data_IF_880909494449
#
_entry.id   IF_880909494449
#
_cell.length_a   1.000
_cell.length_b   1.000
_cell.length_c   1.000
_cell.angle_alpha   90.00
_cell.angle_beta   90.00
_cell.angle_gamma   90.00
#
_symmetry.space_group_name_H-M   'P 1'
#
loop_
_entity.id
_entity.type
_entity.pdbx_description
1 polymer ?
#
# COMPACT_ATOMS: atom_id res chain seq x y z
N UNK A 1 -11.58 10.20 -18.58
CA UNK A 1 -10.51 10.59 -18.07
C UNK A 1 -9.47 9.54 -19.02
N UNK A 2 -9.76 7.88 -18.48
CA UNK A 2 -9.02 7.00 -19.75
C UNK A 2 -8.49 7.50 -20.40
N UNK A 3 -10.40 7.41 -22.01
CA UNK A 3 -9.74 8.02 -22.65
C UNK A 3 -9.32 9.08 -23.22
N UNK A 4 -8.62 10.11 -22.68
CA UNK A 4 -7.48 11.21 -22.06
C UNK A 4 -5.98 10.96 -22.22
N UNK A 5 -6.24 9.83 -21.40
CA UNK A 5 -4.78 9.46 -21.00
C UNK A 5 -4.29 8.22 -22.39
N UNK A 6 -5.26 7.58 -22.77
CA UNK A 6 -5.00 6.95 -24.69
C UNK A 6 -4.81 7.65 -25.47
N UNK A 7 -5.09 9.09 -25.54
CA UNK A 7 -4.45 10.07 -26.57
C UNK A 7 -3.40 10.24 -26.21
N UNK A 8 -2.61 10.02 -26.89
CA UNK A 8 -0.79 10.28 -27.79
C UNK A 8 -1.01 11.58 -27.73
N UNK A 9 -1.16 12.49 -28.16
CA UNK A 9 -1.06 13.65 -28.23
C UNK A 9 -1.14 14.89 -26.26
N UNK A 10 -2.42 14.47 -26.02
CA UNK A 10 -2.39 14.50 -24.20
C UNK A 10 -1.65 13.77 -23.44
N UNK A 11 -0.97 12.99 -23.80
CA UNK A 11 -0.18 12.46 -22.92
C UNK A 11 1.45 12.08 -23.43
N UNK A 12 1.38 13.07 -24.51
CA UNK A 12 3.01 13.42 -24.79
C UNK A 12 3.41 14.95 -24.00
N UNK A 13 2.01 15.41 -23.63
CA UNK A 13 2.20 17.03 -23.18
C UNK A 13 2.79 16.47 -21.42
N UNK A 14 1.51 15.47 -20.69
CA UNK A 14 1.81 15.22 -19.72
C UNK A 14 3.39 14.73 -19.43
N UNK A 15 3.73 13.79 -20.38
CA UNK A 15 5.15 12.97 -20.19
C UNK A 15 6.14 14.09 -20.12
N UNK A 16 6.03 15.48 -20.90
CA UNK A 16 7.07 16.05 -21.19
C UNK A 16 7.17 17.02 -19.79
N UNK A 17 5.94 17.42 -18.98
CA UNK A 17 6.21 17.59 -17.79
C UNK A 17 6.37 17.07 -17.05
N UNK A 18 6.57 15.98 -17.08
CA UNK A 18 7.29 14.32 -16.29
C UNK A 18 8.63 14.38 -16.46
N UNK A 19 8.78 14.97 -17.77
CA UNK A 19 10.53 14.28 -17.88
C UNK A 19 11.28 15.83 -17.55
N UNK A 20 10.53 17.12 -17.18
CA UNK A 20 11.20 17.97 -16.19
C UNK A 20 11.14 17.98 -15.01
N UNK A 21 10.14 17.23 -14.04
CA UNK A 21 10.21 17.20 -12.63
C UNK A 21 11.66 15.89 -12.66
N UNK A 22 11.27 14.81 -13.51
CA UNK A 22 12.79 13.88 -13.10
C UNK A 22 14.03 14.55 -12.90
N UNK A 23 13.71 15.30 -14.22
CA UNK A 23 15.36 16.13 -14.48
C UNK A 23 16.01 16.90 -13.27
N UNK A 24 14.49 17.82 -12.77
CA UNK A 24 14.64 18.31 -11.42
C UNK A 24 15.12 17.67 -10.31
N UNK A 25 14.81 16.36 -10.29
CA UNK A 25 14.68 15.64 -9.06
C UNK A 25 16.39 14.56 -8.94
N UNK A 26 16.74 14.19 -9.94
CA UNK A 26 17.90 14.00 -10.57
C UNK A 26 19.03 15.30 -10.25
N UNK A 27 18.89 16.21 -10.65
CA UNK A 27 20.00 17.10 -9.92
C UNK A 27 19.72 17.29 -8.76
N UNK A 28 19.07 17.04 -7.92
CA UNK A 28 18.78 17.39 -6.47
C UNK A 28 19.31 16.09 -5.99
N UNK A 29 20.28 14.87 -6.33
CA UNK A 29 20.19 13.62 -5.99
C UNK A 29 18.88 12.69 -5.64
N UNK A 30 17.62 13.19 -5.90
CA UNK A 30 17.18 11.89 -5.47
C UNK A 30 16.08 10.98 -6.25
N UNK A 31 15.65 9.55 -5.60
CA UNK A 31 15.02 9.08 -6.41
C UNK A 31 13.78 9.11 -7.38
N UNK A 32 14.17 8.88 -8.73
CA UNK A 32 13.24 8.62 -9.29
C UNK A 32 12.29 7.47 -9.83
N UNK A 33 12.66 6.60 -9.13
CA UNK A 33 12.31 5.36 -9.87
C UNK A 33 10.82 5.29 -9.27
N UNK A 34 10.38 6.08 -8.72
CA UNK A 34 8.44 6.16 -8.95
C UNK A 34 7.88 7.16 -9.56
N UNK A 35 8.66 7.93 -9.79
CA UNK A 35 8.54 9.25 -10.25
C UNK A 35 8.05 9.51 -11.85
N UNK A 36 8.49 8.60 -12.71
CA UNK A 36 8.93 8.48 -13.62
C UNK A 36 7.45 7.93 -14.72
N UNK A 37 7.07 8.42 -15.29
CA UNK A 37 5.73 8.06 -16.12
C UNK A 37 6.14 7.25 -17.26
N UNK A 38 6.14 6.44 -17.27
CA UNK A 38 6.40 4.99 -18.26
C UNK A 38 5.43 4.93 -19.07
N UNK A 39 5.25 4.05 -19.91
CA UNK A 39 4.39 3.43 -20.80
C UNK A 39 3.57 2.39 -19.98
N UNK A 40 4.08 1.75 -19.34
CA UNK A 40 4.08 0.34 -18.40
C UNK A 40 2.82 1.81 -17.31
N UNK A 41 3.05 2.64 -16.48
CA UNK A 41 2.10 2.96 -15.87
C UNK A 41 1.39 3.66 -16.21
N UNK A 42 1.72 4.40 -17.53
CA UNK A 42 0.50 4.90 -18.54
C UNK A 42 -1.23 3.75 -18.43
N UNK A 43 -0.64 2.35 -19.12
CA UNK A 43 -1.83 1.52 -19.01
C UNK A 43 -1.51 1.51 -17.68
N UNK A 44 -1.63 1.05 -16.62
CA UNK A 44 -1.79 0.77 -15.14
C UNK A 44 -2.95 1.76 -14.83
N UNK A 45 -2.35 3.12 -15.03
CA UNK A 45 -3.33 3.63 -15.05
C UNK A 45 -4.61 3.83 -16.18
N UNK A 46 -4.50 3.08 -17.09
CA UNK A 46 -5.72 3.61 -17.96
C UNK A 46 -6.97 2.30 -17.42
N UNK A 47 -5.90 1.48 -16.87
CA UNK A 47 -6.59 0.29 -16.39
C UNK A 47 -7.23 0.06 -14.92
N UNK A 48 -6.96 0.70 -14.06
CA UNK A 48 -6.97 1.54 -12.63
C UNK A 48 -8.70 1.79 -12.76
N UNK A 49 -8.82 3.04 -13.77
CA UNK A 49 -9.63 3.88 -14.34
C UNK A 49 -11.23 3.27 -15.16
N UNK A 50 -10.48 1.65 -15.90
CA UNK A 50 -11.60 0.87 -16.12
C UNK A 50 -12.43 0.19 -15.00
N UNK A 51 -11.38 -0.59 -14.53
CA UNK A 51 -12.06 -0.87 -12.54
C UNK A 51 -12.92 -0.36 -12.27
N UNK A 52 -12.82 1.11 -12.05
CA UNK A 52 -13.46 1.82 -11.54
C UNK A 52 -15.00 1.84 -12.28
N UNK A 53 -15.04 2.34 -13.62
CA UNK A 53 -16.39 2.19 -14.54
C UNK A 53 -17.23 0.96 -14.12
N UNK A 54 -16.78 -0.57 -13.49
CA UNK A 54 -17.23 -1.56 -12.70
C UNK A 54 -17.61 -1.73 -11.74
N UNK A 55 -17.29 -0.89 -10.73
CA UNK A 55 -17.69 -0.87 -9.43
C UNK A 55 -18.82 0.19 -9.28
N UNK A 56 -18.94 1.18 -9.91
CA UNK A 56 -20.12 1.98 -9.87
C UNK A 56 -21.36 1.52 -9.92
N UNK A 57 -21.77 0.96 -8.65
CA UNK A 57 -23.14 0.32 -8.13
C UNK A 57 -24.65 1.93 -8.38
N UNK A 58 -25.65 1.47 -9.42
CA UNK A 58 -26.46 2.45 -9.37
C UNK A 58 -27.67 2.54 -8.45
N UNK A 59 -27.68 1.65 -7.73
CA UNK A 59 -28.55 1.77 -6.41
C UNK A 59 -27.52 2.25 -4.95
N UNK A 60 -28.67 3.03 -4.36
CA UNK A 60 -28.46 3.73 -2.82
C UNK A 60 -28.61 2.64 -1.74
N UNK A 61 -29.71 2.14 -2.03
CA UNK A 61 -30.53 1.05 -1.12
C UNK A 61 -29.72 0.34 -1.21
N UNK A 62 -28.66 -0.77 0.14
CA UNK A 62 -28.71 -2.00 0.11
C UNK A 62 -29.62 -2.79 0.79
N UNK A 63 -30.31 -2.46 1.57
CA UNK A 63 -31.47 -3.17 2.24
C UNK A 63 -32.75 -2.74 2.80
N UNK A 64 -33.83 -3.41 2.49
CA UNK A 64 -35.00 -2.90 3.20
C UNK A 64 -35.62 -3.78 4.08
N UNK A 65 -35.69 -2.88 5.33
CA UNK A 65 -36.70 -4.21 6.62
C UNK A 65 -37.76 -3.64 6.74
N UNK A 66 -38.58 -4.16 6.55
CA UNK A 66 -40.02 -4.32 6.60
C UNK A 66 -40.65 -4.80 7.97
N UNK A 67 -41.39 -3.97 9.14
CA UNK A 67 -41.97 -4.29 10.14
C UNK A 67 -43.74 -3.47 9.59
N UNK A 68 -44.57 -4.38 10.55
CA UNK A 68 -45.91 -3.45 10.89
C UNK A 68 -46.05 -2.35 10.96
N UNK A 69 -47.09 -1.58 10.09
CA UNK A 69 -46.53 -0.27 10.17
C UNK A 69 -45.38 0.43 9.94
N UNK A 70 -44.50 0.37 9.61
CA UNK A 70 -42.98 0.92 9.10
C UNK A 70 -42.40 -0.07 8.55
N UNK A 71 -41.32 0.60 7.91
CA UNK A 71 -40.26 0.41 7.29
C UNK A 71 -38.70 0.88 7.42
N UNK A 72 -37.63 0.33 7.05
CA UNK A 72 -36.24 1.02 7.15
C UNK A 72 -35.40 0.91 6.54
N UNK A 73 -34.88 1.55 5.43
CA UNK A 73 -34.04 1.72 4.52
C UNK A 73 -32.46 2.10 4.62
N UNK A 74 -31.69 0.83 4.54
CA UNK A 74 -29.89 1.28 4.53
C UNK A 74 -29.82 1.88 3.03
N UNK A 75 -28.93 3.12 3.23
CA UNK A 75 -28.51 3.58 2.64
C UNK A 75 -27.05 3.67 2.40
N UNK A 76 -26.08 3.83 1.16
CA UNK A 76 -25.12 3.89 1.27
C UNK A 76 -25.03 5.66 0.74
N UNK A 77 -23.99 6.42 1.46
CA UNK A 77 -24.27 8.02 1.55
C UNK A 77 -22.45 7.77 1.43
N UNK A 78 -22.12 9.16 0.23
CA UNK A 78 -20.54 9.27 0.77
C UNK A 78 -20.48 10.03 1.75
N UNK A 79 -18.93 9.78 2.26
CA UNK A 79 -18.33 10.75 3.25
C UNK A 79 -18.16 12.53 3.54
N UNK A 80 -17.98 12.68 1.69
CA UNK A 80 -17.62 14.13 2.14
C UNK A 80 -16.49 14.23 1.05
N UNK A 81 -15.64 14.73 1.76
CA UNK A 81 -14.70 15.78 0.90
C UNK A 81 -13.59 14.90 1.49
N UNK A 82 -12.69 13.83 0.60
CA UNK A 82 -11.62 13.26 0.82
C UNK A 82 -9.98 13.94 0.61
N UNK A 83 -9.25 14.17 1.53
CA UNK A 83 -7.91 14.87 1.57
C UNK A 83 -6.80 13.71 1.03
N UNK A 84 -5.97 14.05 0.14
CA UNK A 84 -5.16 12.91 -0.34
C UNK A 84 -3.47 13.24 -0.15
N UNK A 85 -3.00 13.11 0.52
CA UNK A 85 -1.27 13.77 0.55
C UNK A 85 -0.40 12.13 0.17
N UNK A 86 0.15 12.50 -0.94
CA UNK A 86 0.64 11.40 -1.80
C UNK A 86 2.05 11.83 -1.81
N UNK A 87 3.25 11.45 -2.08
CA UNK A 87 4.60 11.94 -2.24
C UNK A 87 4.41 11.40 -3.94
N UNK A 88 5.92 11.69 -4.44
CA UNK A 88 5.49 11.86 -5.72
C UNK A 88 5.61 10.82 -7.11
N UNK A 89 4.00 10.10 -7.17
CA UNK A 89 3.76 9.47 -7.67
C UNK A 89 2.42 10.21 -8.86
N UNK A 90 2.63 10.07 -9.66
CA UNK A 90 1.72 10.09 -11.09
C UNK A 90 0.76 9.78 -11.12
N UNK A 91 0.35 8.36 -10.87
CA UNK A 91 -0.38 7.32 -11.29
C UNK A 91 -1.82 7.41 -9.96
N UNK A 92 -1.14 8.02 -9.06
CA UNK A 92 -2.14 8.73 -7.47
C UNK A 92 -3.19 9.07 -8.41
N UNK A 93 -3.72 9.82 -9.41
CA UNK A 93 -4.65 10.27 -10.04
C UNK A 93 -5.96 9.48 -10.81
N UNK A 94 -5.18 8.29 -11.10
CA UNK A 94 -6.00 7.15 -11.41
C UNK A 94 -6.58 6.40 -10.38
N UNK A 95 -5.79 6.45 -9.45
CA UNK A 95 -6.46 5.72 -7.79
C UNK A 95 -7.53 6.42 -7.11
N UNK A 96 -7.07 7.57 -6.92
CA UNK A 96 -7.58 8.71 -6.21
C UNK A 96 -9.31 9.08 -6.65
N UNK A 97 -8.88 9.46 -7.85
CA UNK A 97 -10.51 10.02 -8.54
C UNK A 97 -11.58 8.92 -8.52
N UNK A 98 -11.25 8.11 -8.33
CA UNK A 98 -12.17 6.98 -8.10
C UNK A 98 -13.36 7.28 -6.92
N UNK A 99 -12.63 7.96 -6.02
CA UNK A 99 -14.02 8.42 -4.82
C UNK A 99 -15.35 9.30 -5.57
N UNK A 100 -14.85 9.61 -6.89
CA UNK A 100 -16.25 10.75 -7.25
C UNK A 100 -17.05 9.19 -7.12
N UNK A 101 -16.88 7.72 -7.77
CA UNK A 101 -18.16 6.96 -7.92
C UNK A 101 -18.79 6.46 -6.80
N UNK A 102 -18.23 6.73 -5.33
CA UNK A 102 -18.90 6.60 -4.53
C UNK A 102 -19.94 8.12 -4.15
N UNK A 103 -19.37 9.33 -4.53
CA UNK A 103 -20.19 10.36 -4.66
C UNK A 103 -19.81 11.44 -3.93
N UNK A 104 -17.92 11.04 -3.75
CA UNK A 104 -16.89 11.55 -2.61
C UNK A 104 -16.51 13.25 -3.75
N UNK A 105 -15.76 13.87 -3.09
CA UNK A 105 -14.98 14.83 -3.72
C UNK A 105 -13.62 14.79 -3.10
N UNK A 106 -12.52 15.07 -3.76
CA UNK A 106 -11.26 14.97 -3.32
C UNK A 106 -10.45 16.17 -3.61
N UNK A 107 -9.46 16.13 -2.96
CA UNK A 107 -8.18 17.39 -2.44
C UNK A 107 -7.16 16.30 -2.51
N UNK A 108 -5.91 16.96 -3.44
CA UNK A 108 -5.02 16.77 -3.60
C UNK A 108 -3.89 17.34 -3.05
N UNK A 109 -2.86 17.10 -2.12
CA UNK A 109 -1.97 17.24 -1.80
C UNK A 109 -0.46 16.70 -2.17
N UNK A 110 0.33 16.56 -3.53
CA UNK A 110 1.27 15.81 -3.91
C UNK A 110 2.81 16.52 -3.71
N UNK A 111 3.66 15.67 -3.73
CA UNK A 111 5.21 15.94 -3.28
C UNK A 111 5.48 17.25 -4.13
N UNK A 112 6.54 18.28 -3.81
CA UNK A 112 7.04 19.04 -4.73
C UNK A 112 7.83 18.68 -5.60
N UNK A 113 8.48 17.20 -5.89
CA UNK A 113 8.89 16.69 -7.20
C UNK A 113 7.96 16.03 -8.56
N UNK A 114 6.73 15.70 -7.94
CA UNK A 114 5.67 15.43 -8.78
C UNK A 114 4.51 16.37 -9.28
N UNK A 115 4.80 17.67 -8.90
CA UNK A 115 3.72 18.90 -8.89
C UNK A 115 3.31 19.38 -10.31
N UNK A 116 5.00 19.59 -11.11
CA UNK A 116 4.18 19.86 -12.42
C UNK A 116 3.19 18.67 -13.93
N UNK A 117 3.68 17.44 -12.99
CA UNK A 117 3.36 16.34 -13.50
C UNK A 117 2.13 16.60 -13.35
N UNK A 118 1.50 16.62 -11.91
CA UNK A 118 -0.07 16.64 -11.53
C UNK A 118 -0.59 17.27 -11.84
N UNK A 119 -0.34 18.66 -12.11
CA UNK A 119 -0.51 19.68 -13.23
C UNK A 119 -1.23 19.84 -14.32
N UNK A 120 -0.12 18.82 -14.96
CA UNK A 120 -0.39 18.40 -16.63
C UNK A 120 -1.68 17.40 -16.20
N UNK A 121 -1.68 16.35 -14.97
CA UNK A 121 -2.84 15.45 -15.34
C UNK A 121 -4.34 15.93 -15.09
N UNK A 122 -4.22 17.28 -14.46
CA UNK A 122 -4.78 17.73 -13.96
C UNK A 122 -5.75 18.96 -15.25
N UNK A 123 -5.24 19.52 -15.57
CA UNK A 123 -5.17 20.81 -16.61
C UNK A 123 -5.56 19.49 -18.06
N UNK A 124 -5.05 18.66 -18.68
CA UNK A 124 -5.06 18.06 -19.68
C UNK A 124 -6.17 16.78 -19.46
N UNK A 125 -5.96 16.48 -18.55
CA UNK A 125 -7.21 14.80 -18.26
C UNK A 125 -8.25 14.91 -17.20
N UNK A 126 -8.03 15.17 -16.14
CA UNK A 126 -8.65 15.41 -15.16
C UNK A 126 -9.95 16.42 -14.80
N UNK A 127 -9.62 17.92 -15.47
CA UNK A 127 -10.68 18.86 -15.49
C UNK A 127 -11.76 19.09 -16.92
N UNK A 128 -11.28 18.44 -17.75
CA UNK A 128 -12.05 18.51 -19.11
C UNK A 128 -12.28 17.27 -19.18
N UNK A 129 -11.92 16.35 -18.60
CA UNK A 129 -12.85 14.89 -17.73
C UNK A 129 -14.26 14.76 -17.16
N UNK A 130 -13.76 15.93 -16.18
CA UNK A 130 -15.46 16.42 -15.27
C UNK A 130 -16.24 17.17 -15.96
N UNK A 131 -15.84 18.24 -16.47
CA UNK A 131 -16.79 19.15 -17.43
C UNK A 131 -17.38 18.19 -18.48
N UNK A 132 -16.57 17.33 -19.51
CA UNK A 132 -17.63 15.95 -20.31
C UNK A 132 -18.42 15.06 -19.88
N UNK A 133 -18.64 15.13 -18.03
CA UNK A 133 -19.28 14.58 -17.65
C UNK A 133 -20.16 14.98 -17.29
N UNK A 134 -20.39 16.39 -17.34
CA UNK A 134 -21.44 17.21 -16.21
C UNK A 134 -20.89 17.35 -14.97
N UNK A 135 -19.85 17.27 -14.13
CA UNK A 135 -19.74 17.80 -13.28
C UNK A 135 -19.06 18.79 -12.71
N UNK A 136 -19.05 19.17 -11.80
CA UNK A 136 -17.82 20.52 -11.34
C UNK A 136 -16.80 20.07 -11.52
N UNK A 137 -15.65 21.23 -11.97
CA UNK A 137 -14.40 21.14 -11.98
C UNK A 137 -13.41 21.28 -10.90
N UNK A 138 -14.39 21.79 -9.47
CA UNK A 138 -13.89 21.74 -8.16
C UNK A 138 -14.03 20.35 -7.49
N UNK A 139 -15.00 19.49 -8.27
CA UNK A 139 -15.43 17.67 -7.65
C UNK A 139 -13.58 17.16 -7.20
N UNK A 140 -12.66 17.71 -8.34
CA UNK A 140 -10.96 17.44 -8.07
C UNK A 140 -10.74 18.80 -8.06
N UNK A 141 -9.78 18.56 -6.58
CA UNK A 141 -9.08 19.99 -6.62
C UNK A 141 -7.63 19.71 -6.10
N UNK A 142 -6.34 20.22 -6.64
CA UNK A 142 -4.71 19.97 -6.68
C UNK A 142 -4.65 21.67 -5.90
N UNK A 143 -3.93 21.33 -4.94
CA UNK A 143 -3.27 22.06 -3.98
C UNK A 143 -1.60 22.56 -4.52
N UNK A 144 -1.87 24.15 -4.73
CA UNK A 144 -0.80 24.16 -6.07
C UNK A 144 0.82 24.71 -4.92
N UNK A 145 0.57 23.86 -3.89
CA UNK A 145 1.63 24.60 -3.09
C UNK A 145 2.70 23.50 -2.73
N UNK A 146 4.17 23.64 -2.83
CA UNK A 146 5.41 22.52 -2.57
C UNK A 146 5.88 22.40 -0.64
N UNK A 147 4.64 23.21 0.03
CA UNK A 147 5.29 23.30 1.48
C UNK A 147 4.38 22.00 2.21
N UNK A 148 5.12 22.05 3.36
CA UNK A 148 4.72 21.53 4.27
C UNK A 148 3.67 21.99 4.90
N UNK A 149 3.48 22.55 4.80
CA UNK A 149 2.77 23.51 5.90
C UNK A 149 0.69 23.44 5.47
N UNK A 150 1.19 23.46 3.97
CA UNK A 150 -0.12 23.14 3.20
C UNK A 150 -0.84 21.67 3.53
N UNK A 151 0.28 20.37 3.48
CA UNK A 151 0.09 19.44 4.04
C UNK A 151 -0.73 19.40 5.43
N UNK A 152 -0.49 20.40 6.48
CA UNK A 152 -0.82 20.00 7.76
C UNK A 152 -1.87 20.94 7.84
N UNK A 153 -2.27 22.18 6.56
CA UNK A 153 -3.90 22.84 6.65
C UNK A 153 -4.51 22.29 6.07
N UNK A 154 -4.31 21.22 5.32
CA UNK A 154 -4.98 19.98 4.46
C UNK A 154 -5.77 19.09 5.43
N UNK A 155 -5.12 18.49 6.46
CA UNK A 155 -5.31 17.73 7.53
C UNK A 155 -5.69 18.32 8.77
N UNK A 156 -6.29 19.48 9.22
CA UNK A 156 -6.48 19.96 10.14
C UNK A 156 -7.69 20.72 9.71
N UNK A 157 -8.42 20.78 8.28
CA UNK A 157 -9.26 21.52 7.66
C UNK A 157 -10.55 20.48 8.19
N UNK A 158 -11.60 21.01 9.05
CA UNK A 158 -12.73 20.34 9.62
C UNK A 158 -13.86 20.00 8.30
N UNK A 159 -13.33 20.66 7.37
CA UNK A 159 -14.31 19.63 5.86
C UNK A 159 -13.99 18.46 5.29
N UNK A 160 -13.11 18.10 5.74
CA UNK A 160 -12.53 16.59 5.64
C UNK A 160 -13.24 15.45 6.39
N UNK A 161 -13.84 14.98 5.42
CA UNK A 161 -14.24 13.61 6.33
C UNK A 161 -13.47 12.22 6.14
N UNK A 162 -12.23 12.31 5.29
CA UNK A 162 -11.30 11.32 5.56
C UNK A 162 -10.13 12.18 5.33
N UNK A 163 -8.68 11.52 5.76
CA UNK A 163 -7.71 11.82 5.43
C UNK A 163 -6.58 11.11 4.82
N UNK A 164 -6.36 10.42 4.18
CA UNK A 164 -5.18 9.53 3.04
C UNK A 164 -3.95 10.25 2.79
N UNK A 165 -3.09 9.55 3.58
CA UNK A 165 -1.76 9.81 3.59
C UNK A 165 -0.75 8.93 2.38
N UNK A 166 -0.29 8.61 1.70
CA UNK A 166 0.86 7.77 1.58
C UNK A 166 2.33 8.27 1.40
N UNK A 167 3.19 8.08 1.90
CA UNK A 167 5.06 8.47 2.02
C UNK A 167 5.94 8.01 2.87
N UNK A 168 6.83 8.18 3.61
CA UNK A 168 7.79 7.89 4.28
C UNK A 168 6.81 7.87 5.81
N UNK A 169 7.15 7.33 6.52
CA UNK A 169 6.86 6.19 7.80
C UNK A 169 6.91 7.95 8.60
N UNK A 170 8.25 8.21 9.14
CA UNK A 170 7.55 9.73 9.88
C UNK A 170 6.99 10.81 9.62
N UNK A 171 7.00 11.21 8.06
CA UNK A 171 5.82 11.99 7.50
C UNK A 171 4.36 11.81 7.55
N UNK A 172 3.87 10.29 7.35
CA UNK A 172 2.78 10.06 7.76
C UNK A 172 2.17 10.01 9.04
N UNK A 173 2.94 9.46 9.87
CA UNK A 173 2.96 9.52 11.29
C UNK A 173 2.31 10.84 11.78
N UNK A 174 3.11 12.07 11.24
CA UNK A 174 2.61 13.19 11.71
C UNK A 174 2.06 13.87 11.19
N UNK A 175 1.24 13.02 9.85
CA UNK A 175 0.20 13.37 9.21
C UNK A 175 -1.07 13.44 9.69
N UNK A 176 -1.08 12.10 10.40
CA UNK A 176 -1.85 11.49 10.91
C UNK A 176 -1.81 11.67 12.65
N UNK A 177 -1.29 12.17 12.98
CA UNK A 177 -1.32 12.99 14.27
C UNK A 177 -2.07 14.01 14.32
N UNK A 178 -1.77 15.08 13.31
CA UNK A 178 -2.55 16.00 12.66
C UNK A 178 -4.11 15.94 12.37
N UNK A 179 -4.29 15.05 11.72
CA UNK A 179 -5.61 14.95 11.33
C UNK A 179 -6.91 14.18 12.92
N UNK A 180 -5.77 13.33 13.33
CA UNK A 180 -6.71 12.28 15.04
C UNK A 180 -6.90 13.98 15.68
N UNK A 181 -5.69 14.85 15.82
CA UNK A 181 -5.75 16.32 16.66
C UNK A 181 -7.34 16.91 16.51
N UNK A 182 -7.70 16.94 14.96
CA UNK A 182 -8.50 17.39 14.47
C UNK A 182 -9.75 16.80 14.67
N UNK A 183 -10.57 15.53 14.97
CA UNK A 183 -11.00 14.33 14.73
C UNK A 183 -11.23 14.21 13.32
N UNK A 184 -10.47 13.91 12.36
CA UNK A 184 -10.63 13.60 11.04
C UNK A 184 -10.03 12.15 11.25
N UNK A 185 -10.75 11.54 10.69
CA UNK A 185 -10.57 9.76 10.82
C UNK A 185 -8.94 10.03 9.54
N UNK A 186 -8.30 8.81 9.89
CA UNK A 186 -7.35 9.14 8.78
C UNK A 186 -7.31 7.67 8.23
N UNK A 187 -6.84 7.53 6.90
CA UNK A 187 -6.02 6.37 6.40
C UNK A 187 -4.49 6.52 6.21
N UNK A 188 -3.62 5.76 7.00
CA UNK A 188 -2.20 5.98 6.65
C UNK A 188 -1.65 4.72 6.36
N UNK A 189 -0.11 5.02 5.14
CA UNK A 189 0.47 4.21 4.22
C UNK A 189 1.88 4.99 4.55
N UNK A 190 2.37 4.18 5.69
CA UNK A 190 3.74 5.02 5.82
C UNK A 190 4.66 4.32 5.44
N UNK A 191 5.25 3.08 6.70
CA UNK A 191 6.53 2.21 7.09
C UNK A 191 5.94 0.98 6.29
N UNK A 192 6.60 0.67 5.12
CA UNK A 192 6.28 -0.91 4.67
C UNK A 192 7.37 -1.58 5.17
N UNK A 193 7.75 -3.24 4.31
CA UNK A 193 8.84 -3.99 4.39
C UNK A 193 7.96 -5.42 4.72
N UNK A 194 7.45 -6.35 4.03
CA UNK A 194 7.18 -7.55 4.37
C UNK A 194 8.10 -8.38 4.90
N UNK A 195 7.59 -9.35 5.75
CA UNK A 195 8.15 -10.50 6.58
C UNK A 195 7.57 -11.89 6.37
N UNK A 196 8.53 -13.38 5.97
CA UNK A 196 8.70 -14.13 5.50
C UNK A 196 8.72 -15.27 6.48
N UNK A 197 8.02 -15.94 7.50
CA UNK A 197 8.22 -16.80 8.26
C UNK A 197 8.29 -18.24 7.16
N UNK A 198 9.71 -18.88 8.19
CA UNK A 198 10.46 -20.24 6.83
C UNK A 198 10.11 -21.19 8.66
N UNK A 199 9.53 -21.83 8.59
CA UNK A 199 9.40 -23.33 9.41
C UNK A 199 9.42 -24.58 8.47
N UNK A 200 8.65 -25.55 8.45
CA UNK A 200 8.26 -26.58 7.90
C UNK A 200 8.68 -26.72 6.49
N UNK A 201 9.17 -27.10 6.11
CA UNK A 201 9.67 -26.67 4.61
C UNK A 201 10.24 -27.94 4.11
N UNK A 202 9.35 -28.67 2.87
CA UNK A 202 9.88 -29.58 1.97
C UNK A 202 10.40 -29.59 0.85
N UNK A 203 9.72 -28.55 -0.35
CA UNK A 203 10.45 -27.74 -0.76
C UNK A 203 11.47 -26.80 -0.96
N UNK A 204 12.36 -27.04 -1.01
CA UNK A 204 13.44 -25.67 -0.73
C UNK A 204 13.11 -24.99 -1.97
N UNK A 205 13.03 -25.53 -3.17
CA UNK A 205 13.43 -24.82 -4.65
C UNK A 205 12.31 -23.98 -4.85
N UNK A 206 10.85 -24.20 -3.89
CA UNK A 206 9.52 -23.49 -3.79
C UNK A 206 9.87 -22.20 -3.44
N UNK A 207 10.71 -22.33 -1.98
CA UNK A 207 11.11 -21.38 -1.12
C UNK A 207 12.55 -20.56 -1.64
N UNK A 208 13.17 -21.08 -2.20
CA UNK A 208 14.11 -20.16 -3.07
C UNK A 208 13.18 -19.07 -4.48
N UNK A 209 12.45 -19.90 -4.90
CA UNK A 209 11.82 -18.94 -5.91
C UNK A 209 10.64 -18.24 -5.30
N UNK A 210 10.41 -18.38 -4.27
CA UNK A 210 9.33 -17.08 -3.74
C UNK A 210 10.12 -15.67 -2.97
N UNK A 211 11.65 -16.43 -2.21
CA UNK A 211 12.10 -15.52 -1.66
C UNK A 211 12.61 -14.76 -3.25
N UNK A 212 13.36 -15.08 -4.06
CA UNK A 212 13.66 -14.15 -5.76
C UNK A 212 12.66 -12.88 -5.95
N UNK A 213 11.37 -13.75 -6.06
CA UNK A 213 9.79 -12.75 -6.26
C UNK A 213 9.81 -11.95 -5.63
N UNK A 214 9.61 -12.23 -4.63
CA UNK A 214 9.40 -11.27 -3.16
C UNK A 214 10.56 -9.99 -3.18
N UNK A 215 12.00 -10.28 -3.98
CA UNK A 215 12.41 -8.61 -3.97
C UNK A 215 12.87 -8.11 -5.66
N UNK A 216 11.87 -8.49 -6.30
CA UNK A 216 11.90 -8.07 -7.65
C UNK A 216 12.34 -6.86 -7.82
N UNK A 217 11.61 -5.83 -6.96
CA UNK A 217 11.70 -3.98 -6.49
C UNK A 217 11.68 -3.95 -5.54
N UNK A 218 11.73 -2.75 -5.28
CA UNK A 218 11.76 -1.85 -3.37
C UNK A 218 10.34 -1.60 -3.70
N UNK A 219 9.24 -1.41 -3.04
CA UNK A 219 8.37 -1.09 -3.00
C UNK A 219 7.77 -1.89 -0.99
N UNK A 220 6.69 -1.28 -1.00
CA UNK A 220 5.98 -1.20 0.86
C UNK A 220 6.04 -2.81 0.83
N UNK A 221 5.55 -3.54 -0.26
CA UNK A 221 5.71 -5.21 0.22
C UNK A 221 6.42 -6.18 -0.64
N UNK A 222 7.54 -5.62 -0.50
CA UNK A 222 8.97 -6.20 -0.49
C UNK A 222 9.60 -6.81 0.66
N UNK A 223 9.47 -8.05 0.15
CA UNK A 223 10.44 -8.77 1.45
C UNK A 223 11.85 -7.95 1.94
N UNK A 224 11.42 -7.44 3.29
CA UNK A 224 12.37 -6.87 4.24
C UNK A 224 13.21 -8.06 5.69
N UNK A 225 12.06 -8.82 5.38
CA UNK A 225 12.51 -9.99 6.84
C UNK A 225 11.98 -10.82 6.64
N UNK A 226 13.24 -12.41 6.22
CA UNK A 226 13.32 -13.21 6.86
C UNK A 226 13.39 -14.09 8.22
N UNK A 227 12.74 -14.73 9.01
CA UNK A 227 12.37 -15.04 10.58
C UNK A 227 12.50 -16.76 9.94
N UNK A 228 13.52 -17.53 10.12
CA UNK A 228 13.90 -18.99 9.91
C UNK A 228 13.67 -19.54 11.59
N UNK A 229 12.69 -20.53 11.88
CA UNK A 229 12.92 -21.59 12.94
C UNK A 229 14.49 -22.50 13.00
N UNK A 230 14.56 -22.54 14.38
CA UNK A 230 15.88 -23.41 14.84
C UNK A 230 15.42 -25.08 13.64
N UNK A 231 14.58 -25.34 14.09
CA UNK A 231 13.97 -26.48 13.16
C UNK A 231 14.39 -26.30 11.72
N UNK A 232 14.12 -25.35 11.38
CA UNK A 232 14.50 -25.48 9.52
C UNK A 232 15.34 -24.61 9.02
N UNK A 233 16.75 -23.81 9.89
CA UNK A 233 17.71 -22.88 9.69
C UNK A 233 18.73 -23.60 8.88
N UNK A 234 18.87 -24.82 9.21
CA UNK A 234 20.02 -25.73 8.48
C UNK A 234 19.48 -26.24 7.13
N UNK A 235 18.22 -26.66 6.67
CA UNK A 235 17.11 -27.11 5.39
C UNK A 235 17.34 -25.85 4.46
N UNK A 236 16.85 -24.29 5.30
CA UNK A 236 16.52 -23.85 4.65
C UNK A 236 16.78 -22.44 4.22
N UNK A 237 18.62 -21.93 4.92
CA UNK A 237 18.83 -20.54 5.14
C UNK A 237 19.72 -21.10 3.70
N UNK A 238 20.19 -22.05 3.01
CA UNK A 238 20.91 -21.70 2.09
C UNK A 238 20.10 -21.25 0.95
N UNK A 239 18.44 -21.94 0.94
CA UNK A 239 17.91 -21.56 -0.17
C UNK A 239 17.31 -20.04 -0.50
N UNK A 240 17.48 -19.69 0.88
CA UNK A 240 16.92 -18.28 0.96
C UNK A 240 18.19 -17.42 0.52
N UNK A 241 19.72 -17.74 0.89
CA UNK A 241 20.77 -16.76 0.19
C UNK A 241 20.75 -17.23 -1.75
N UNK A 242 20.09 -18.65 -1.80
CA UNK A 242 20.17 -18.62 -3.47
C UNK A 242 19.12 -17.67 -3.85
N UNK A 243 17.87 -17.67 -3.16
CA UNK A 243 17.25 -16.62 -3.73
C UNK A 243 17.33 -15.06 -3.84
N UNK A 244 18.20 -14.87 -2.83
CA UNK A 244 18.59 -13.41 -2.45
C UNK A 244 19.25 -13.33 -3.56
N UNK A 245 20.39 -14.71 -4.05
CA UNK A 245 21.43 -14.08 -4.77
C UNK A 245 20.93 -14.13 -6.44
N UNK A 246 19.81 -14.72 -6.96
CA UNK A 246 19.13 -15.10 -8.03
C UNK A 246 18.48 -13.68 -7.88
N UNK A 247 18.11 -12.93 -7.54
CA UNK A 247 17.80 -11.72 -7.44
C UNK A 247 18.37 -10.49 -7.69
N UNK A 248 19.30 -10.48 -6.68
CA UNK A 248 20.59 -9.36 -7.22
C UNK A 248 21.57 -10.09 -8.41
N UNK A 249 21.83 -11.14 -8.81
CA UNK A 249 22.02 -11.36 -10.30
C UNK A 249 20.88 -11.18 -11.43
N UNK A 250 19.70 -10.76 -11.30
CA UNK A 250 19.14 -10.06 -12.32
C UNK A 250 18.82 -8.77 -12.57
N UNK A 251 19.81 -8.05 -11.75
CA UNK A 251 19.72 -6.88 -11.08
C UNK A 251 21.22 -6.36 -11.49
N UNK A 252 22.20 -7.31 -12.08
CA UNK A 252 23.89 -7.11 -12.06
C UNK A 252 24.11 -6.70 -11.16
N UNK A 253 23.96 -7.18 -9.69
CA UNK A 253 24.56 -6.10 -8.41
C UNK A 253 24.63 -7.21 -7.37
N UNK A 254 25.10 -7.03 -5.90
CA UNK A 254 25.02 -7.64 -5.20
C UNK A 254 23.90 -7.91 -4.12
N UNK A 255 24.02 -8.59 -2.83
CA UNK A 255 22.66 -8.26 -1.62
C UNK A 255 23.38 -7.70 -0.36
N UNK A 256 22.98 -6.93 0.38
CA UNK A 256 23.53 -6.92 1.51
C UNK A 256 22.15 -7.34 2.97
N UNK A 257 23.01 -8.00 3.60
CA UNK A 257 22.01 -9.36 4.86
C UNK A 257 22.52 -8.74 6.02
N UNK A 258 21.53 -8.48 6.76
CA UNK A 258 21.44 -8.06 8.51
C UNK A 258 21.09 -9.37 8.91
N UNK A 259 22.03 -9.83 9.25
CA UNK A 259 21.93 -10.95 10.46
C UNK A 259 22.00 -11.09 11.79
N UNK A 260 21.52 -12.11 12.47
CA UNK A 260 21.66 -12.48 14.26
C UNK A 260 22.75 -13.13 14.23
N UNK A 261 23.27 -13.32 15.28
CA UNK A 261 24.17 -14.18 15.94
C UNK A 261 24.35 -15.76 15.52
N UNK A 262 22.78 -16.39 15.82
CA UNK A 262 22.86 -17.80 15.52
C UNK A 262 22.95 -17.86 13.59
N UNK A 263 22.37 -16.73 12.95
CA UNK A 263 22.08 -16.95 11.29
C UNK A 263 24.07 -17.00 11.15
N UNK A 264 24.60 -15.93 11.46
CA UNK A 264 26.09 -15.57 11.27
C UNK A 264 26.82 -16.56 11.54
N UNK A 265 25.94 -17.39 12.78
CA UNK A 265 27.32 -18.78 12.76
C UNK A 265 27.06 -19.72 11.84
N UNK A 266 25.55 -20.28 11.12
CA UNK A 266 25.16 -20.87 10.12
C UNK A 266 25.55 -20.61 8.95
N UNK A 267 25.96 -19.22 8.99
CA UNK A 267 26.80 -18.87 7.32
C UNK A 267 27.98 -19.72 6.83
N UNK A 268 28.46 -20.51 8.17
CA UNK A 268 29.55 -20.83 7.77
C UNK A 268 29.42 -22.48 7.23
N UNK A 269 28.34 -22.44 7.26
CA UNK A 269 27.80 -24.04 6.55
C UNK A 269 27.06 -23.73 5.11
N UNK A 270 26.94 -22.13 5.09
CA UNK A 270 26.59 -22.21 3.57
C UNK A 270 27.27 -21.83 2.53
N UNK A 271 27.41 -21.71 1.02
CA UNK A 271 27.98 -20.86 -0.36
C UNK A 271 26.72 -19.91 -0.29
N UNK A 272 27.63 -18.62 0.68
CA UNK A 272 27.71 -17.40 0.47
C UNK A 272 28.69 -16.42 -0.65
N UNK A 273 27.71 -15.97 -1.73
CA UNK A 273 28.31 -14.71 -2.68
C UNK A 273 29.31 -14.44 -2.07
N UNK A 274 30.71 -14.00 -2.46
CA UNK A 274 32.23 -13.52 -1.92
C UNK A 274 31.61 -11.87 -2.09
N UNK A 275 30.60 -11.48 -3.21
CA UNK A 275 30.43 -10.02 -3.14
C UNK A 275 29.40 -9.42 -1.80
N UNK A 276 28.83 -10.79 -1.43
CA UNK A 276 27.49 -10.27 -0.40
C UNK A 276 28.32 -9.68 0.75
N UNK A 277 27.74 -8.03 1.09
CA UNK A 277 27.79 -7.30 2.58
C UNK A 277 27.21 -8.50 3.72
N UNK A 278 27.40 -8.40 4.53
CA UNK A 278 27.44 -9.63 5.65
C UNK A 278 27.41 -8.82 6.96
N UNK A 279 26.01 -7.98 7.72
CA UNK A 279 26.11 -7.04 8.51
C UNK A 279 25.21 -7.66 9.56
N UNK A 280 25.34 -7.13 11.28
CA UNK A 280 25.03 -7.83 11.99
C UNK A 280 23.84 -7.03 12.72
N UNK A 281 22.60 -7.62 13.07
CA UNK A 281 21.32 -7.07 13.58
C UNK A 281 20.65 -7.70 14.71
N UNK A 282 20.42 -6.88 15.67
CA UNK A 282 20.00 -7.02 17.12
C UNK A 282 18.12 -6.99 16.70
N UNK A 283 17.54 -7.83 17.64
CA UNK A 283 15.87 -8.35 17.10
C UNK A 283 15.37 -6.63 17.30
N UNK A 284 15.93 -6.12 18.09
CA UNK A 284 15.36 -4.47 18.66
C UNK A 284 15.21 -3.42 17.03
N UNK A 285 16.02 -4.16 16.30
CA UNK A 285 16.18 -3.31 15.42
C UNK A 285 15.62 -3.47 14.17
N UNK A 286 14.33 -4.53 14.40
CA UNK A 286 14.52 -5.18 12.88
C UNK A 286 12.73 -4.59 12.37
N UNK A 287 12.81 -3.87 13.22
CA UNK A 287 11.29 -2.68 12.35
C UNK A 287 12.45 -2.16 11.99
N UNK A 288 13.28 -1.88 11.22
CA UNK A 288 14.12 -0.71 10.13
C UNK A 288 13.87 -1.52 8.23
N UNK A 289 12.57 -0.61 8.20
CA UNK A 289 12.64 -0.86 6.61
C UNK A 289 14.24 -0.56 5.57
N UNK A 290 14.67 -1.53 5.11
CA UNK A 290 15.39 -1.47 4.18
C UNK A 290 15.40 -0.65 2.82
N UNK A 291 15.43 0.30 2.43
CA UNK A 291 14.93 1.33 1.67
C UNK A 291 15.76 1.02 0.45
N UNK A 292 16.05 0.48 -0.61
CA UNK A 292 17.25 0.17 -1.68
C UNK A 292 16.90 0.75 -2.76
N UNK A 293 17.13 0.94 -3.96
CA UNK A 293 16.43 1.25 -5.27
C UNK A 293 17.18 -0.19 -6.36
N UNK A 294 18.97 -0.38 -6.37
CA UNK A 294 19.22 -1.66 -6.66
C UNK A 294 19.66 -2.42 -6.17
N UNK A 295 20.24 -2.59 -5.37
CA UNK A 295 20.83 -3.73 -4.19
C UNK A 295 19.52 -4.47 -3.18
N UNK A 296 19.72 -5.21 -3.14
CA UNK A 296 18.71 -6.16 -2.50
C UNK A 296 19.29 -6.10 -1.02
N UNK A 297 18.81 -5.67 0.02
CA UNK A 297 18.50 -5.74 1.25
C UNK A 297 17.91 -6.34 1.93
N UNK A 298 17.91 -6.84 3.21
CA UNK A 298 16.91 -7.81 3.99
C UNK A 298 17.55 -8.53 5.77
N UNK A 299 16.86 -8.34 6.25
CA UNK A 299 17.19 -9.19 7.66
C UNK A 299 16.97 -10.44 7.58
N UNK A 300 17.85 -11.42 7.85
CA UNK A 300 17.75 -12.82 8.21
C UNK A 300 17.77 -13.12 9.91
N UNK A 301 16.96 -13.39 10.31
CA UNK A 301 16.93 -14.01 12.00
C UNK A 301 16.22 -15.09 12.49
N UNK A 302 16.87 -16.14 13.21
CA UNK A 302 16.35 -17.33 13.52
C UNK A 302 15.57 -17.34 15.32
N UNK A 303 14.56 -18.07 15.27
CA UNK A 303 13.66 -18.05 16.22
C UNK A 303 13.53 -19.90 16.80
N UNK A 304 13.38 -19.79 18.17
CA UNK A 304 12.88 -21.33 18.41
C UNK A 304 11.61 -21.97 17.41
N UNK A 305 10.88 -21.37 17.41
CA UNK A 305 9.58 -21.92 16.75
C UNK A 305 8.66 -20.90 16.23
N UNK A 306 7.44 -20.94 15.53
CA UNK A 306 6.57 -20.30 14.51
C UNK A 306 6.02 -19.01 15.47
N UNK A 307 5.40 -20.03 16.71
CA UNK A 307 5.06 -18.88 17.85
C UNK A 307 5.68 -17.44 18.21
N UNK A 308 7.02 -18.14 18.28
CA UNK A 308 8.03 -16.60 18.54
C UNK A 308 8.13 -15.75 17.21
N UNK A 309 8.33 -16.52 16.20
CA UNK A 309 8.14 -16.13 14.68
C UNK A 309 7.19 -15.06 14.57
N UNK A 310 6.03 -15.22 15.08
CA UNK A 310 4.79 -14.19 15.31
C UNK A 310 4.46 -13.24 16.55
N UNK A 311 5.49 -13.47 17.71
CA UNK A 311 5.50 -12.47 18.40
C UNK A 311 6.53 -11.85 18.11
N UNK A 312 7.55 -12.14 17.88
CA UNK A 312 8.69 -11.03 17.24
C UNK A 312 8.32 -10.45 15.85
N UNK A 313 7.50 -10.88 14.59
CA UNK A 313 6.78 -9.92 13.55
C UNK A 313 5.71 -9.14 14.51
N UNK A 314 5.10 -9.13 15.55
CA UNK A 314 3.93 -8.63 16.41
C UNK A 314 4.33 -7.31 16.73
N UNK A 315 5.79 -7.60 17.61
CA UNK A 315 6.31 -6.56 18.29
C UNK A 315 7.30 -5.85 17.56
N UNK A 316 7.74 -6.06 16.28
CA UNK A 316 8.37 -5.49 15.88
C UNK A 316 8.62 -5.06 13.92
N UNK A 317 7.47 -5.75 13.39
CA UNK A 317 7.40 -5.68 12.09
C UNK A 317 6.32 -4.26 11.72
N UNK A 318 6.28 -3.32 10.76
CA UNK A 318 5.43 -2.79 10.38
C UNK A 318 3.75 -2.98 10.64
N UNK A 319 3.89 -4.13 11.03
CA UNK A 319 2.18 -4.96 10.97
C UNK A 319 1.54 -5.10 9.74
N UNK A 320 2.36 -5.09 8.93
CA UNK A 320 1.42 -5.07 7.13
C UNK A 320 1.34 -6.28 6.49
N UNK A 321 2.45 -7.34 5.50
CA UNK A 321 3.00 -8.23 5.02
C UNK A 321 3.51 -9.00 5.88
N UNK A 322 2.71 -10.52 5.48
CA UNK A 322 3.18 -11.98 6.16
C UNK A 322 3.00 -12.65 5.64
N UNK A 323 4.03 -13.20 5.11
CA UNK A 323 3.75 -14.56 4.20
C UNK A 323 4.64 -15.96 5.34
N UNK A 324 4.41 -16.61 5.80
CA UNK A 324 4.40 -18.00 5.89
C UNK A 324 5.36 -19.33 4.77
N UNK A 325 6.09 -19.56 4.61
CA UNK A 325 6.29 -20.96 3.98
C UNK A 325 6.53 -21.92 4.83
N UNK A 326 5.56 -23.19 5.06
CA UNK A 326 5.49 -24.12 5.66
C UNK A 326 4.89 -25.04 5.15
N UNK A 327 5.04 -26.25 5.69
CA UNK A 327 4.02 -27.61 4.68
C UNK A 327 3.34 -28.32 6.12
N UNK A 328 3.41 -27.54 6.74
CA UNK A 328 2.78 -27.89 8.16
C UNK A 328 1.48 -26.96 8.39
N UNK A 329 -0.29 -27.54 8.27
CA UNK A 329 -1.00 -26.28 8.60
C UNK A 329 -1.49 -26.11 9.65
N UNK A 330 -1.36 -26.57 10.55
CA UNK A 330 -1.05 -26.48 12.24
C UNK A 330 -0.67 -25.14 12.41
N UNK A 331 0.50 -24.96 11.58
CA UNK A 331 2.05 -23.61 12.21
C UNK A 331 1.18 -22.67 10.95
N UNK A 332 0.57 -23.03 10.13
CA UNK A 332 -0.22 -21.69 9.02
C UNK A 332 -1.68 -21.39 9.90
N UNK A 333 -2.17 -21.93 10.38
CA UNK A 333 -2.99 -21.18 10.88
C UNK A 333 -2.76 -20.69 12.37
N UNK A 334 -1.74 -21.43 12.92
CA UNK A 334 -1.45 -20.39 14.25
C UNK A 334 -1.06 -19.20 13.71
N UNK A 335 -0.38 -19.20 13.15
CA UNK A 335 0.54 -17.53 12.28
C UNK A 335 -0.91 -16.89 11.96
N UNK A 336 -1.24 -17.34 11.36
CA UNK A 336 -2.75 -16.81 10.66
C UNK A 336 -3.50 -16.81 11.80
N UNK A 337 -3.70 -17.19 12.98
CA UNK A 337 -4.80 -16.69 13.88
C UNK A 337 -4.15 -15.53 15.48
N UNK A 338 -2.96 -15.83 15.19
CA UNK A 338 -1.89 -14.73 15.88
C UNK A 338 -1.60 -13.42 15.63
N UNK A 339 -1.17 -13.65 14.01
CA UNK A 339 -0.93 -12.47 13.89
C UNK A 339 -1.21 -11.19 13.34
N UNK A 340 -0.32 -9.96 13.56
CA UNK A 340 -1.09 -8.88 13.61
C UNK A 340 -1.29 -8.04 11.84
N UNK A 341 -1.25 -9.03 11.30
CA UNK A 341 -1.10 -8.73 9.23
C UNK A 341 -2.45 -8.75 8.93
N UNK A 342 -2.98 -7.52 8.27
CA UNK A 342 -4.12 -7.59 7.51
C UNK A 342 -3.75 -8.55 5.76
N UNK A 343 -2.13 -8.83 5.83
CA UNK A 343 -2.11 -9.75 4.66
C UNK A 343 -1.57 -10.61 4.67
N UNK A 344 -1.90 -11.89 4.71
CA UNK A 344 -1.35 -13.18 5.00
C UNK A 344 -1.45 -13.88 3.77
N UNK A 345 0.11 -14.52 3.55
CA UNK A 345 -0.12 -15.72 2.25
C UNK A 345 0.99 -16.72 3.13
N UNK A 346 0.85 -17.47 1.87
CA UNK A 346 2.05 -18.42 1.92
C UNK A 346 2.90 -18.47 0.84
N UNK A 347 3.18 -17.50 0.01
CA UNK A 347 4.13 -16.97 -1.16
C UNK A 347 4.52 -16.02 -1.11
N UNK A 348 4.95 -15.55 -2.69
CA UNK A 348 5.75 -14.17 -2.26
C UNK A 348 4.94 -12.79 -1.74
N UNK A 349 5.69 -12.35 -1.48
CA UNK A 349 5.17 -11.25 -0.58
C UNK A 349 4.37 -10.06 -1.35
N UNK A 350 4.74 -10.14 -2.55
CA UNK A 350 4.50 -9.04 -3.62
C UNK A 350 2.84 -8.66 -3.83
N UNK A 351 2.63 -10.03 -3.81
CA UNK A 351 1.02 -10.21 -4.06
C UNK A 351 0.20 -9.43 -3.78
N UNK A 352 0.21 -8.60 -2.76
CA UNK A 352 -0.31 -7.78 -1.96
C UNK A 352 -0.52 -5.98 -3.20
N UNK A 353 -1.19 -6.34 -3.98
CA UNK A 353 -1.71 -5.19 -5.38
C UNK A 353 -3.37 -5.48 -5.02
N UNK A 354 -3.77 -3.69 -4.67
CA UNK A 354 -5.13 -3.79 -4.76
C UNK A 354 -5.70 -4.09 -6.19
N UNK A 355 -5.25 -3.25 -7.35
CA UNK A 355 -5.74 -3.83 -8.62
C UNK A 355 -5.19 -4.89 -9.51
N UNK A 356 -4.14 -4.93 -9.24
CA UNK A 356 -4.35 -6.78 -9.45
C UNK A 356 -4.16 -8.22 -9.14
N UNK A 357 -4.33 -8.23 -8.21
CA UNK A 357 -4.27 -9.33 -7.25
C UNK A 357 -6.14 -8.96 -6.62
N UNK A 358 -6.46 -8.16 -6.19
CA UNK A 358 -8.09 -8.11 -5.79
C UNK A 358 -9.09 -7.22 -6.85
N UNK A 359 -8.45 -6.89 -8.01
CA UNK A 359 -9.21 -6.19 -8.76
C UNK A 359 -9.85 -4.80 -8.34
N UNK A 360 -9.01 -4.22 -7.60
CA UNK A 360 -9.95 -2.70 -7.04
C UNK A 360 -8.75 -1.85 -7.59
N UNK A 361 -9.25 -0.33 -7.65
CA UNK A 361 -8.07 0.77 -7.78
C UNK A 361 -7.83 1.01 -6.11
N UNK A 362 -6.45 1.03 -5.77
CA UNK A 362 -5.88 1.21 -4.62
C UNK A 362 -6.00 3.22 -3.92
N UNK A 363 -6.41 2.96 -3.01
CA UNK A 363 -6.50 4.74 -2.42
C UNK A 363 -5.50 4.49 -1.53
N UNK A 364 -5.02 3.53 -0.92
CA UNK A 364 -3.87 2.69 0.16
C UNK A 364 -3.91 1.42 0.59
N UNK A 365 -3.03 1.26 1.35
CA UNK A 365 -2.44 -0.22 1.94
C UNK A 365 -2.56 0.50 3.36
N UNK A 366 -3.39 -0.27 3.82
CA UNK A 366 -3.17 -0.03 5.59
C UNK A 366 -2.15 -1.24 6.13
N UNK A 367 -1.48 -0.65 7.07
CA UNK A 367 -1.22 -1.65 8.30
C UNK A 367 -2.13 -0.97 9.60
N UNK A 368 -1.43 -1.93 10.31
CA UNK A 368 -2.07 -1.56 12.10
C UNK A 368 -1.15 -0.62 12.59
N UNK A 369 -2.08 0.11 12.93
CA UNK A 369 -1.77 1.64 13.17
C UNK A 369 -2.36 1.51 14.31
N UNK A 370 -1.19 1.93 15.38
CA UNK A 370 -1.22 1.51 17.16
C UNK A 370 -2.34 0.57 17.41
N UNK A 371 -1.68 -0.98 16.84
CA UNK A 371 -2.02 -2.17 17.36
C UNK A 371 -3.38 -2.21 16.52
N UNK A 372 -3.89 -1.51 15.32
CA UNK A 372 -5.40 -1.62 15.17
C UNK A 372 -5.64 -1.04 13.55
N UNK A 373 -6.45 -2.19 13.00
CA UNK A 373 -6.53 -2.32 11.26
C UNK A 373 -7.90 -1.17 11.46
N UNK A 374 -8.81 -0.95 12.19
CA UNK A 374 -9.86 0.15 12.26
C UNK A 374 -10.96 -1.13 11.52
N UNK A 375 -12.20 -0.86 11.28
CA UNK A 375 -13.78 -1.46 10.52
C UNK A 375 -13.37 -1.50 9.37
N UNK A 376 -12.21 -2.08 8.88
CA UNK A 376 -12.23 -2.39 7.74
C UNK A 376 -10.90 -2.95 7.27
N UNK A 377 -11.08 -3.45 5.74
CA UNK A 377 -9.81 -4.03 5.59
C UNK A 377 -8.85 -3.33 5.21
N UNK A 378 -7.50 -4.38 4.91
CA UNK A 378 -5.91 -3.82 4.71
C UNK A 378 -6.30 -2.55 3.45
N UNK A 379 -6.96 -2.89 2.88
CA UNK A 379 -6.91 -1.75 0.99
C UNK A 379 -8.32 -1.24 1.55
N UNK A 380 -7.86 0.38 1.20
CA UNK A 380 -9.11 1.12 0.79
C UNK A 380 -8.92 1.22 -0.54
N UNK A 381 -10.02 1.59 -0.67
CA UNK A 381 -10.28 1.90 -2.72
C UNK A 381 -11.92 2.24 -2.54
N UNK A 382 -12.37 2.58 -3.73
CA UNK A 382 -13.36 4.27 -3.46
C UNK A 382 -14.70 3.28 -3.10
N UNK A 383 -14.67 2.05 -3.66
CA UNK A 383 -15.95 1.09 -3.16
C UNK A 383 -16.04 0.72 -1.75
N UNK A 384 -15.12 1.43 -0.75
CA UNK A 384 -14.71 1.26 0.66
C UNK A 384 -15.14 2.09 1.29
N UNK A 385 -15.26 3.94 0.23
CA UNK A 385 -15.63 5.32 1.06
C UNK A 385 -16.56 5.85 0.67
N UNK A 386 -17.78 5.42 1.86
CA UNK A 386 -18.75 5.89 2.64
C UNK A 386 -18.82 5.43 3.54
N UNK A 387 -20.23 5.94 3.65
CA UNK A 387 -21.29 5.49 5.03
C UNK A 387 -22.06 5.07 4.90
N UNK A 388 -23.14 4.19 5.80
CA UNK A 388 -24.49 3.82 5.95
C UNK A 388 -25.40 4.73 6.86
N UNK A 389 -26.47 5.31 6.03
CA UNK A 389 -27.92 6.21 6.82
C UNK A 389 -28.96 5.18 6.74
N UNK A 390 -29.10 5.46 7.65
CA UNK A 390 -31.03 4.92 7.60
C UNK A 390 -32.08 5.73 7.38
N UNK A 391 -32.56 5.16 6.96
CA UNK A 391 -34.56 5.92 6.43
C UNK A 391 -35.49 5.04 6.86
N UNK A 392 -36.21 5.77 7.77
CA UNK A 392 -37.65 5.29 8.05
C UNK A 392 -38.37 5.54 7.34
N UNK A 393 -39.78 4.77 7.27
CA UNK A 393 -41.44 5.32 6.72
C UNK A 393 -41.46 4.75 7.15
N UNK A 394 -42.47 5.72 8.69
CA UNK A 394 -43.73 5.12 9.28
C UNK A 394 -45.39 5.36 8.48
N UNK A 395 -45.76 4.35 8.70
CA UNK A 395 -47.40 4.10 7.70
C UNK A 395 -48.29 3.84 8.88
N UNK A 396 -47.92 3.27 9.67
CA UNK A 396 -49.17 3.31 10.43
C UNK A 396 -48.80 4.41 12.12
N UNK A 397 -49.26 5.15 12.03
CA UNK A 397 -49.24 6.29 13.23
C UNK A 397 -49.37 5.85 14.61
N UNK A 398 -49.86 4.63 14.70
CA UNK A 398 -50.46 4.22 16.32
C UNK A 398 -49.40 3.55 16.70
N UNK A 399 -48.17 3.33 15.72
CA UNK A 399 -47.25 1.81 16.29
C UNK A 399 -46.17 2.50 17.44
N UNK A 400 -46.23 1.39 18.26
CA UNK A 400 -45.98 2.22 19.50
C UNK A 400 -44.44 0.39 19.73
N UNK A 401 -43.65 0.90 20.09
CA UNK A 401 -42.32 0.14 20.73
C UNK A 401 -42.71 -0.24 22.01
#
# INVERSE_FOLDING_TARGET
FARRLQDDAIFSQIREANERNVADAQAKGRSTTRLVLSESMRQDMIDALLIWKELVTSSTVRETLNHDGWSIESHVAPLGVVGFIFEGRPNVFADATGVLASRNVCVFRIGSDALETARAIMDLAVIPSLQEAGLPPSSVALLPSKTHATAWALFSDKRLSLAVARGSGSSVALLGEIAQQHGIPASLHGTGGAWMLVSDVEDVDRLKSVVQNSLDRKVCNTLNTVVLTTGSLSKSLQAVIDGVQIAAQKRNTYAVLHVDGNVSSALSNCTVPHDFVIETIEHSNLGTEWEWENIPELSIVVVDNVNAAVELFNAHSPSFVLSIISDNEVEVDLAWSKSNAPFFGDGMTRWVDGQYALRKPELGLSNWQNGRTFARGGILSGDSIFTVRYRVRQTDDEVKR
#
